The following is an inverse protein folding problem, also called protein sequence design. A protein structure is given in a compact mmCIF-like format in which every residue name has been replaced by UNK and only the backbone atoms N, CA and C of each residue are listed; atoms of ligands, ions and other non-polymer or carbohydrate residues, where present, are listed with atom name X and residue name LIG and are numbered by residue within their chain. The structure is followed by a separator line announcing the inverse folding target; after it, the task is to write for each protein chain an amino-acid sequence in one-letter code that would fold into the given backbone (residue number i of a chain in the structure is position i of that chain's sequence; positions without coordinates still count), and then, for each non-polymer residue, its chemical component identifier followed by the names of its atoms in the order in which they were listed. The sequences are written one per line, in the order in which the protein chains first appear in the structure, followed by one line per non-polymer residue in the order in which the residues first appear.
data_IF_922092676326
#
_entry.id   IF_922092676326
#
_cell.length_a   1.000
_cell.length_b   1.000
_cell.length_c   1.000
_cell.angle_alpha   90.00
_cell.angle_beta   90.00
_cell.angle_gamma   90.00
#
_symmetry.space_group_name_H-M   'P 1'
#
loop_
_entity.id
_entity.type
_entity.pdbx_description
1 polymer ?
#
# COMPACT_ATOMS: atom_id res chain seq x y z
N UNK A 1 -4.08 -4.91 6.73
CA UNK A 1 -3.31 -5.65 8.29
C UNK A 1 -4.39 -6.42 8.32
N UNK A 2 -3.84 -8.01 8.34
CA UNK A 2 -5.04 -9.25 8.74
C UNK A 2 -4.30 -9.32 10.13
N UNK A 3 -5.01 -10.55 10.57
CA UNK A 3 -4.95 -10.90 12.08
C UNK A 3 -3.63 -11.85 12.46
N UNK A 4 -2.72 -12.00 11.45
CA UNK A 4 -1.26 -12.48 11.55
C UNK A 4 -0.13 -11.08 11.20
N UNK A 5 -0.62 -9.96 11.43
CA UNK A 5 0.03 -8.93 11.63
C UNK A 5 1.16 -8.93 9.78
N UNK A 6 0.12 -9.43 9.05
CA UNK A 6 0.75 -8.87 7.70
C UNK A 6 0.01 -7.78 7.21
N UNK A 7 1.35 -6.78 6.83
CA UNK A 7 1.15 -5.91 6.61
C UNK A 7 0.78 -6.01 4.84
N UNK A 8 -0.06 -5.34 3.92
CA UNK A 8 -1.03 -5.48 2.82
C UNK A 8 -0.89 -4.07 2.15
N UNK A 9 -0.29 -3.97 0.85
CA UNK A 9 -0.44 -2.62 0.29
C UNK A 9 -1.52 -2.67 -1.00
N UNK A 10 -2.00 -1.37 -0.34
CA UNK A 10 -3.21 -0.97 -1.07
C UNK A 10 -3.50 0.25 -1.70
N UNK A 11 -3.50 0.02 -3.36
CA UNK A 11 -3.32 1.37 -3.99
C UNK A 11 -4.49 1.69 -4.33
N UNK A 12 -4.75 2.88 -4.33
CA UNK A 12 -5.81 3.72 -4.53
C UNK A 12 -5.56 4.75 -5.86
N UNK A 13 -6.87 4.21 -7.03
CA UNK A 13 -6.49 4.81 -8.29
C UNK A 13 -7.63 5.93 -8.56
N UNK A 14 -7.27 7.31 -8.81
CA UNK A 14 -8.86 8.25 -9.59
C UNK A 14 -9.58 9.04 -8.43
N UNK A 15 -10.58 8.31 -8.58
CA UNK A 15 -12.03 8.64 -7.80
C UNK A 15 -12.08 8.14 -6.23
N UNK A 16 -11.38 6.96 -5.97
CA UNK A 16 -11.04 6.49 -4.54
C UNK A 16 -9.55 7.21 -3.97
N UNK A 17 -8.65 7.40 -4.58
CA UNK A 17 -7.99 8.08 -4.23
C UNK A 17 -8.51 9.23 -3.30
N UNK A 18 -9.42 10.15 -3.97
CA UNK A 18 -9.44 11.04 -3.51
C UNK A 18 -11.04 11.41 -2.63
N UNK A 19 -11.78 10.72 -3.02
CA UNK A 19 -12.87 9.92 -2.22
C UNK A 19 -12.43 9.74 -0.43
N UNK A 20 -12.49 7.45 -1.26
CA UNK A 20 -12.06 7.11 0.56
C UNK A 20 -10.49 7.30 0.82
N UNK A 21 -9.72 7.53 -0.07
CA UNK A 21 -8.34 7.69 0.53
C UNK A 21 -8.24 8.91 1.39
N UNK A 22 -9.12 10.20 0.91
CA UNK A 22 -9.35 11.00 1.37
C UNK A 22 -9.56 10.89 3.38
N UNK A 23 -10.99 9.97 3.06
CA UNK A 23 -11.49 9.59 5.08
C UNK A 23 -10.63 8.80 5.52
N UNK A 24 -9.73 7.78 4.53
CA UNK A 24 -8.98 6.57 5.21
C UNK A 24 -7.43 7.49 6.00
N UNK A 25 -7.21 9.02 5.33
CA UNK A 25 -5.90 9.56 5.42
C UNK A 25 -6.48 10.35 6.91
N UNK A 26 -7.57 10.66 7.18
CA UNK A 26 -8.03 11.69 8.39
C UNK A 26 -8.91 10.47 9.12
N UNK A 27 -9.10 8.97 9.44
CA UNK A 27 -9.23 8.37 9.93
C UNK A 27 -8.21 7.22 10.76
N UNK A 28 -6.99 7.58 9.73
CA UNK A 28 -5.79 6.68 10.01
C UNK A 28 -5.50 6.43 11.28
N UNK A 29 -5.25 7.44 12.58
CA UNK A 29 -4.80 6.96 13.43
C UNK A 29 -5.77 6.00 14.44
N UNK A 30 -7.13 6.34 14.20
CA UNK A 30 -8.64 5.15 14.88
C UNK A 30 -8.14 3.98 14.25
N UNK A 31 -7.15 3.60 12.80
CA UNK A 31 -7.05 2.35 12.21
C UNK A 31 -8.68 1.76 11.67
N UNK A 32 -9.10 2.33 10.80
CA UNK A 32 -10.86 2.08 10.33
C UNK A 32 -10.47 1.12 9.63
N UNK A 33 -11.47 0.26 10.10
CA UNK A 33 -11.87 -1.15 9.56
C UNK A 33 -12.28 -1.30 7.73
N UNK A 34 -11.67 -1.90 6.97
CA UNK A 34 -12.20 -1.60 5.59
C UNK A 34 -12.38 -2.93 5.13
N UNK A 35 -13.84 -2.82 4.14
CA UNK A 35 -14.09 -4.34 3.68
C UNK A 35 -14.14 -3.77 1.99
N UNK A 36 -13.57 -4.30 1.33
CA UNK A 36 -13.06 -4.09 -0.34
C UNK A 36 -13.98 -5.20 -1.20
N UNK A 37 -14.06 -4.73 -1.80
CA UNK A 37 -14.93 -6.16 -2.97
C UNK A 37 -13.92 -5.97 -4.76
N UNK A 38 -14.10 -6.43 -5.22
CA UNK A 38 -13.90 -6.56 -6.42
C UNK A 38 -11.89 -5.78 -6.74
N UNK A 39 -11.21 -5.85 -5.96
CA UNK A 39 -9.99 -5.88 -5.89
C UNK A 39 -8.81 -6.13 -6.54
N UNK A 40 -8.34 -5.77 -7.20
CA UNK A 40 -7.23 -6.28 -8.39
C UNK A 40 -5.98 -7.01 -7.34
N UNK A 41 -5.19 -7.96 -7.59
CA UNK A 41 -4.21 -8.87 -6.64
C UNK A 41 -3.06 -8.27 -8.45
N UNK A 42 -1.99 -7.39 -7.34
CA UNK A 42 -0.71 -6.93 -8.52
C UNK A 42 0.19 -7.77 -7.33
N UNK A 43 1.51 -7.66 -7.87
CA UNK A 43 2.89 -8.21 -7.04
C UNK A 43 3.91 -7.30 -7.06
N UNK A 44 3.31 -5.86 -6.90
CA UNK A 44 4.27 -5.08 -6.79
C UNK A 44 4.93 -5.26 -5.02
N UNK A 45 5.91 -5.13 -4.88
CA UNK A 45 6.71 -5.10 -3.29
C UNK A 45 6.27 -6.36 -3.18
N UNK A 46 5.77 -7.41 -3.86
CA UNK A 46 4.95 -8.63 -2.75
C UNK A 46 4.01 -8.91 -3.29
N UNK A 47 3.00 -9.07 -2.13
CA UNK A 47 1.40 -9.14 -2.02
C UNK A 47 0.80 -8.21 -2.43
N UNK A 48 0.53 -7.36 -3.06
CA UNK A 48 -0.29 -6.00 -2.77
C UNK A 48 -1.33 -5.65 -4.10
N UNK A 49 -2.25 -4.66 -3.68
CA UNK A 49 -4.11 -4.94 -4.04
C UNK A 49 -4.36 -3.40 -4.41
N UNK A 50 -4.77 -3.43 -5.76
CA UNK A 50 -4.82 -2.26 -6.39
C UNK A 50 -6.94 -1.74 -6.22
N UNK A 51 -7.24 -1.17 -6.41
CA UNK A 51 -8.39 -0.61 -6.81
C UNK A 51 -8.73 -0.97 -8.64
N UNK A 52 -9.75 -1.22 -8.95
CA UNK A 52 -10.11 -1.18 -10.53
C UNK A 52 -11.31 -0.21 -10.29
N UNK A 53 -11.57 0.21 -11.51
CA UNK A 53 -13.37 0.99 -12.02
C UNK A 53 -14.70 0.50 -11.39
N UNK A 54 -14.45 -1.13 -11.27
CA UNK A 54 -15.85 -1.61 -10.43
C UNK A 54 -15.62 -1.84 -8.99
N UNK A 55 -13.98 -1.76 -8.25
CA UNK A 55 -14.34 -1.73 -6.98
C UNK A 55 -15.06 -1.03 -6.35
N UNK A 56 -15.16 -1.56 -5.18
CA UNK A 56 -15.83 -1.10 -3.69
C UNK A 56 -15.34 -1.05 -2.32
N UNK A 57 -15.40 0.02 -1.89
CA UNK A 57 -14.49 0.14 -0.54
C UNK A 57 -15.54 0.53 0.44
N UNK A 58 -15.85 -0.03 1.06
CA UNK A 58 -16.96 0.15 2.50
C UNK A 58 -15.61 0.81 3.56
N UNK A 59 -15.80 1.85 4.40
CA UNK A 59 -15.18 1.95 5.78
C UNK A 59 -16.13 2.57 6.92
N UNK A 60 -15.25 1.67 7.40
CA UNK A 60 -15.86 0.79 8.92
C UNK A 60 -17.80 0.64 8.84
N UNK A 61 -17.96 -0.45 7.73
CA UNK A 61 -19.36 -0.74 7.85
C UNK A 61 -19.83 -1.91 9.00
N UNK A 62 -20.82 -1.33 9.72
CA UNK A 62 -21.60 -2.43 10.24
C UNK A 62 -22.06 -3.34 9.96
N UNK A 63 -20.96 -4.30 9.85
CA UNK A 63 -21.63 -5.72 9.54
C UNK A 63 -21.12 -6.93 11.03
N UNK A 64 -22.00 -7.57 11.54
CA UNK A 64 -21.28 -8.59 12.72
C UNK A 64 -20.07 -8.60 12.31
N UNK A 65 -19.69 -9.68 11.30
CA UNK A 65 -18.43 -9.98 10.80
C UNK A 65 -16.93 -8.65 11.27
N UNK A 66 -17.20 -7.98 11.12
CA UNK A 66 -16.54 -6.83 11.38
C UNK A 66 -15.91 -6.47 13.04
N UNK A 67 -16.36 -6.86 13.92
CA UNK A 67 -16.66 -6.67 15.53
C UNK A 67 -15.49 -7.71 15.84
N UNK A 68 -15.05 -8.72 15.01
CA UNK A 68 -13.84 -9.51 15.65
C UNK A 68 -12.61 -8.95 15.23
N UNK A 69 -12.61 -8.12 13.96
CA UNK A 69 -11.45 -7.45 13.11
C UNK A 69 -11.67 -6.13 14.26
N UNK A 70 -12.51 -5.31 14.66
CA UNK A 70 -12.43 -4.45 15.58
C UNK A 70 -12.05 -4.54 17.15
N UNK A 71 -12.16 -5.72 17.67
CA UNK A 71 -11.75 -6.37 18.57
C UNK A 71 -10.07 -7.14 18.84
N UNK A 72 -9.71 -7.44 17.66
CA UNK A 72 -8.12 -7.35 17.37
C UNK A 72 -7.35 -6.27 17.37
N UNK A 73 -7.91 -5.44 16.50
CA UNK A 73 -7.19 -3.98 16.37
C UNK A 73 -7.11 -3.55 17.85
N UNK A 74 -8.29 -2.99 18.73
CA UNK A 74 -8.18 -2.89 19.92
C UNK A 74 -7.41 -3.68 20.85
N UNK A 75 -7.00 -5.27 20.81
CA UNK A 75 -6.10 -5.72 21.58
C UNK A 75 -4.39 -5.53 20.90
N UNK A 76 -4.38 -5.10 19.86
CA UNK A 76 -3.49 -4.95 19.26
C UNK A 76 -2.88 -3.37 18.95
N UNK A 77 -3.41 -2.40 19.37
CA UNK A 77 -3.22 -1.36 19.42
C UNK A 77 -2.00 -0.67 19.19
N UNK A 78 -1.17 -1.02 20.52
CA UNK A 78 0.21 -0.78 20.55
C UNK A 78 1.67 -1.14 19.99
N UNK A 79 0.76 -2.05 19.24
CA UNK A 79 1.60 -2.96 18.42
C UNK A 79 1.93 -2.01 16.71
N UNK A 80 0.37 -1.99 16.47
CA UNK A 80 0.07 -1.13 15.20
C UNK A 80 0.64 -0.09 15.70
N UNK A 81 0.69 0.40 16.61
CA UNK A 81 1.44 1.99 16.60
C UNK A 81 2.60 2.26 16.45
N UNK A 82 3.05 1.14 17.19
CA UNK A 82 5.33 0.62 16.82
C UNK A 82 5.32 0.74 15.63
N UNK A 83 4.51 0.06 14.80
CA UNK A 83 4.59 -0.66 13.13
C UNK A 83 4.10 0.34 12.71
N UNK A 84 3.24 1.37 12.46
CA UNK A 84 3.30 2.23 11.60
C UNK A 84 4.40 3.56 11.77
N UNK A 85 4.89 3.58 12.93
CA UNK A 85 6.35 4.49 12.94
C UNK A 85 7.33 3.95 12.27
N UNK A 86 7.49 2.44 12.25
CA UNK A 86 9.03 1.73 11.71
C UNK A 86 8.35 1.93 10.50
N UNK A 87 6.83 1.58 9.65
CA UNK A 87 6.29 1.42 8.21
C UNK A 87 6.94 2.81 7.06
N UNK A 88 6.68 4.02 8.18
CA UNK A 88 6.88 5.13 7.41
C UNK A 88 8.54 5.46 6.69
N UNK A 89 9.32 4.76 8.01
CA UNK A 89 11.15 4.55 7.40
C UNK A 89 10.90 3.37 6.01
N UNK A 90 10.60 2.60 5.98
CA UNK A 90 10.27 1.76 4.83
C UNK A 90 10.19 2.27 3.87
N UNK A 91 8.74 2.73 3.66
CA UNK A 91 8.14 3.33 3.05
C UNK A 91 8.48 4.79 1.94
N UNK A 92 9.30 5.15 2.67
CA UNK A 92 10.01 6.53 2.49
C UNK A 92 11.55 5.84 1.72
N UNK A 93 11.94 4.62 2.25
CA UNK A 93 13.24 4.30 1.38
C UNK A 93 12.58 3.34 -0.27
N UNK A 94 11.67 2.82 -0.01
CA UNK A 94 11.02 2.42 -1.45
C UNK A 94 10.72 3.56 -2.65
N UNK A 95 10.41 5.10 -2.05
CA UNK A 95 10.14 5.95 -2.78
C UNK A 95 11.42 6.89 -2.70
N UNK A 96 12.66 6.48 -2.02
CA UNK A 96 14.09 6.51 -2.46
C UNK A 96 14.69 6.44 -3.13
N UNK A 97 14.10 4.94 -3.57
CA UNK A 97 14.93 3.93 -4.50
C UNK A 97 14.11 4.54 -6.27
N UNK A 98 13.15 5.24 -5.96
CA UNK A 98 12.36 6.15 -7.26
C UNK A 98 13.22 7.17 -7.90
N UNK A 99 13.89 7.57 -7.11
CA UNK A 99 15.04 9.18 -7.67
C UNK A 99 15.63 9.04 -8.85
N UNK A 100 15.89 7.75 -9.38
CA UNK A 100 16.44 7.94 -10.59
C UNK A 100 15.53 7.86 -12.18
N UNK A 101 14.40 8.94 -11.62
CA UNK A 101 13.02 9.28 -12.80
C UNK A 101 13.46 10.32 -13.53
N UNK A 102 14.60 10.24 -15.06
CA UNK A 102 15.01 10.97 -15.74
C UNK A 102 13.57 11.19 -16.38
N UNK A 103 13.52 13.01 -16.79
CA UNK A 103 12.35 13.09 -17.90
C UNK A 103 12.45 12.40 -19.41
N UNK A 104 11.62 11.77 -19.77
CA UNK A 104 11.86 11.39 -21.18
C UNK A 104 12.30 12.15 -22.41
N UNK A 105 12.94 13.50 -22.25
CA UNK A 105 13.87 14.38 -22.76
C UNK A 105 15.16 13.86 -22.70
N UNK A 106 15.56 13.43 -21.68
CA UNK A 106 17.15 13.07 -20.77
C UNK A 106 17.49 12.00 -20.99
N UNK A 107 17.13 10.92 -21.68
CA UNK A 107 16.96 9.91 -21.92
C UNK A 107 18.47 9.51 -22.72
N UNK A 108 18.52 10.05 -23.57
CA UNK A 108 19.78 10.03 -24.56
C UNK A 108 21.19 10.59 -23.88
N UNK A 109 20.94 11.34 -22.83
CA UNK A 109 22.22 11.49 -22.19
C UNK A 109 22.97 10.43 -20.89
N UNK A 110 22.31 9.67 -20.46
CA UNK A 110 22.81 8.36 -19.86
C UNK A 110 23.52 7.81 -20.73
N UNK A 111 24.54 7.01 -19.88
CA UNK A 111 25.93 6.59 -20.04
C UNK A 111 25.45 5.08 -20.33
N UNK A 112 25.88 4.64 -21.53
CA UNK A 112 24.95 3.21 -22.29
C UNK A 112 25.65 2.22 -21.14
N UNK A 113 24.78 1.77 -20.20
CA UNK A 113 25.24 0.36 -19.26
C UNK A 113 25.74 -0.80 -20.49
N UNK A 114 26.50 -1.07 -20.67
CA UNK A 114 26.97 -2.24 -21.70
C UNK A 114 26.71 -3.62 -21.06
N UNK A 115 25.52 -4.44 -21.14
CA UNK A 115 24.93 -5.52 -20.37
C UNK A 115 25.91 -6.20 -20.91
N UNK A 116 26.98 -6.75 -21.30
CA UNK A 116 27.58 -8.05 -22.16
C UNK A 116 28.31 -8.68 -20.64
N UNK A 117 28.41 -8.11 -19.94
CA UNK A 117 29.16 -9.19 -18.59
C UNK A 117 28.74 -10.28 -17.82
N UNK A 118 26.97 -10.27 -18.42
CA UNK A 118 26.70 -11.31 -17.21
C UNK A 118 26.16 -12.53 -18.04
N UNK A 119 27.52 -13.21 -19.25
CA UNK A 119 27.79 -14.28 -20.07
C UNK A 119 28.63 -15.04 -19.44
N UNK A 120 29.30 -15.46 -18.17
CA UNK A 120 30.27 -16.30 -18.03
C UNK A 120 30.61 -17.10 -16.28
N UNK A 121 29.98 -17.95 -16.31
CA UNK A 121 30.50 -18.89 -15.74
C UNK A 121 29.25 -20.21 -15.74
#
# INVERSE_FOLDING_TARGET
MDTNMRPTILTLWEDFADADGSILAAEVAEYPVIVAKRIMRTTYAGLSLSTRYNSVILINPLYPQVGRLLNWVRDNRPRLMRYSQQAVDSSLMLAAEYNDTVPIADIQSQPHVDTTLLRGR
#
